data_IF_587296362118
#
_entry.id   IF_587296362118
#
_cell.length_a   1.000
_cell.length_b   1.000
_cell.length_c   1.000
_cell.angle_alpha   90.00
_cell.angle_beta   90.00
_cell.angle_gamma   90.00
#
_symmetry.space_group_name_H-M   'P 1'
#
loop_
_entity.id
_entity.type
_entity.pdbx_description
1 polymer ?
#
# COMPACT_ATOMS: atom_id res chain seq x y z
N UNK A 1 -10.34 -64.49 -34.80
CA UNK A 1 -10.57 -63.86 -33.19
C UNK A 1 -11.52 -62.42 -32.94
N UNK A 2 -12.71 -62.46 -32.08
CA UNK A 2 -13.04 -61.62 -31.93
C UNK A 2 -13.81 -61.95 -30.31
N UNK A 3 -13.43 -60.88 -29.32
CA UNK A 3 -14.46 -60.08 -28.85
C UNK A 3 -14.29 -58.74 -28.13
N UNK A 4 -14.93 -57.73 -28.58
CA UNK A 4 -14.78 -56.53 -27.73
C UNK A 4 -15.64 -56.57 -26.76
N UNK A 5 -14.69 -56.64 -25.75
CA UNK A 5 -15.98 -55.69 -24.34
C UNK A 5 -15.46 -54.68 -24.03
N UNK A 6 -16.27 -53.32 -23.76
CA UNK A 6 -16.70 -52.12 -23.36
C UNK A 6 -16.94 -52.41 -22.09
N UNK A 7 -16.28 -51.63 -21.32
CA UNK A 7 -16.11 -51.76 -19.89
C UNK A 7 -16.76 -50.30 -19.36
N UNK A 8 -17.77 -49.80 -18.32
CA UNK A 8 -18.14 -48.68 -18.28
C UNK A 8 -17.94 -47.69 -17.30
N UNK A 9 -17.88 -46.72 -17.99
CA UNK A 9 -17.73 -45.67 -16.63
C UNK A 9 -18.67 -45.63 -16.02
N UNK A 10 -18.38 -45.81 -14.32
CA UNK A 10 -19.27 -45.26 -13.16
C UNK A 10 -18.77 -43.64 -12.56
N UNK A 11 -19.60 -42.71 -13.01
CA UNK A 11 -19.44 -41.76 -12.36
C UNK A 11 -19.78 -41.85 -10.80
N UNK A 12 -19.30 -41.54 -9.36
CA UNK A 12 -19.64 -40.89 -8.76
C UNK A 12 -19.92 -40.63 -8.05
N UNK A 13 -21.70 -40.37 -8.05
CA UNK A 13 -22.46 -38.74 -7.66
C UNK A 13 -21.78 -38.69 -5.93
N UNK A 14 -21.24 -38.14 -5.60
CA UNK A 14 -21.32 -37.39 -3.98
C UNK A 14 -22.62 -37.02 -3.43
N UNK A 15 -23.68 -37.83 -2.86
CA UNK A 15 -24.55 -37.54 -1.90
C UNK A 15 -24.04 -36.13 -1.13
N UNK A 16 -24.63 -34.87 -1.01
CA UNK A 16 -24.48 -33.74 -0.15
C UNK A 16 -25.30 -34.59 1.14
N UNK A 17 -24.93 -34.01 2.28
CA UNK A 17 -24.89 -34.14 3.61
C UNK A 17 -25.44 -32.95 4.04
N UNK A 18 -27.28 -33.56 4.44
CA UNK A 18 -27.46 -31.71 5.31
C UNK A 18 -27.17 -31.96 6.59
N UNK A 19 -26.23 -30.72 6.79
CA UNK A 19 -26.03 -29.81 8.17
C UNK A 19 -27.22 -29.55 9.00
N UNK A 20 -27.84 -30.40 9.88
CA UNK A 20 -28.25 -30.42 11.06
C UNK A 20 -27.93 -28.89 11.97
N UNK A 21 -28.69 -27.93 11.89
CA UNK A 21 -28.72 -26.49 12.23
C UNK A 21 -28.41 -27.23 14.26
N UNK A 22 -27.57 -26.82 14.86
CA UNK A 22 -27.46 -26.23 15.90
C UNK A 22 -27.93 -24.92 16.47
N UNK A 23 -29.03 -24.44 17.07
CA UNK A 23 -29.17 -23.30 17.48
C UNK A 23 -27.55 -23.03 18.35
N UNK A 24 -27.52 -21.63 17.77
CA UNK A 24 -26.41 -20.72 18.49
C UNK A 24 -26.73 -20.15 19.87
N UNK A 25 -26.48 -20.62 20.97
CA UNK A 25 -26.98 -19.46 22.14
C UNK A 25 -26.47 -18.44 22.28
N UNK A 26 -27.01 -17.28 22.13
CA UNK A 26 -26.15 -15.77 22.39
C UNK A 26 -25.39 -15.96 23.33
N UNK A 27 -24.25 -15.95 22.67
CA UNK A 27 -22.91 -14.95 23.52
C UNK A 27 -22.65 -14.14 23.59
N UNK A 28 -23.16 -13.80 25.25
CA UNK A 28 -23.25 -12.24 25.41
C UNK A 28 -21.79 -12.05 26.19
N UNK A 29 -20.33 -11.65 25.10
CA UNK A 29 -19.35 -11.54 25.56
C UNK A 29 -19.02 -10.10 26.21
N UNK A 30 -18.73 -10.53 27.54
CA UNK A 30 -18.67 -9.15 28.05
C UNK A 30 -17.46 -7.81 27.73
N UNK A 31 -18.14 -6.69 27.30
CA UNK A 31 -17.17 -5.49 26.69
C UNK A 31 -16.29 -5.57 27.18
N UNK A 32 -14.72 -5.38 26.15
CA UNK A 32 -13.54 -5.51 27.08
C UNK A 32 -13.82 -4.12 27.48
N UNK A 33 -12.97 -4.61 28.56
CA UNK A 33 -12.03 -3.13 29.65
C UNK A 33 -11.27 -2.27 28.13
N UNK A 34 -11.74 -0.81 28.74
CA UNK A 34 -10.63 -0.04 27.35
C UNK A 34 -9.21 -0.47 27.65
N UNK A 35 -8.56 -1.00 26.84
CA UNK A 35 -6.78 -0.86 27.26
C UNK A 35 -6.51 0.63 27.93
N UNK A 36 -5.57 0.64 28.76
CA UNK A 36 -5.13 1.81 29.49
C UNK A 36 -4.17 2.22 28.76
N UNK A 37 -4.49 3.92 28.80
CA UNK A 37 -3.53 4.62 27.39
C UNK A 37 -2.01 4.48 27.88
N UNK A 38 -1.28 4.57 26.40
CA UNK A 38 0.11 3.95 26.72
C UNK A 38 0.84 5.07 26.94
N UNK A 39 1.83 4.73 28.22
CA UNK A 39 2.58 5.97 28.59
C UNK A 39 3.67 6.18 27.44
N UNK A 40 3.80 5.46 26.58
CA UNK A 40 4.56 5.88 25.28
C UNK A 40 3.91 6.73 24.24
N UNK A 41 3.12 6.95 24.01
CA UNK A 41 2.30 7.30 22.79
C UNK A 41 2.67 9.00 22.73
N UNK A 42 3.16 9.41 21.57
CA UNK A 42 3.80 10.73 21.18
C UNK A 42 5.09 10.92 21.12
N UNK A 43 5.83 9.59 22.44
CA UNK A 43 7.20 9.70 22.69
C UNK A 43 8.09 9.79 21.11
N UNK A 44 9.24 10.35 21.00
CA UNK A 44 10.37 9.80 19.90
C UNK A 44 10.27 8.32 20.02
N UNK A 45 10.35 8.14 18.21
CA UNK A 45 10.63 6.93 17.64
C UNK A 45 11.95 5.95 17.96
N UNK A 46 12.99 6.50 18.80
CA UNK A 46 14.13 6.07 19.34
C UNK A 46 13.33 5.01 20.62
N UNK A 47 12.14 5.71 20.98
CA UNK A 47 11.90 5.00 22.29
C UNK A 47 11.38 3.07 22.08
N UNK A 48 10.66 3.68 20.98
CA UNK A 48 10.40 2.22 20.62
C UNK A 48 11.49 1.51 19.55
N UNK A 49 12.34 1.80 19.15
CA UNK A 49 13.18 0.95 18.66
C UNK A 49 14.11 0.71 19.72
N UNK A 50 14.31 1.12 20.82
CA UNK A 50 15.18 0.53 21.76
C UNK A 50 14.63 -0.60 22.62
N UNK A 51 13.86 -0.53 22.30
CA UNK A 51 12.51 -2.06 22.60
C UNK A 51 13.58 -3.01 22.19
N UNK A 52 14.09 -3.36 20.95
CA UNK A 52 13.97 -4.57 19.85
C UNK A 52 15.31 -4.85 20.57
N UNK A 53 15.60 -6.18 19.97
CA UNK A 53 17.00 -6.54 20.46
C UNK A 53 17.71 -6.18 19.54
N UNK A 54 19.38 -5.89 19.79
CA UNK A 54 20.18 -5.21 18.99
C UNK A 54 20.30 -5.72 17.56
N UNK A 55 20.19 -6.65 17.00
CA UNK A 55 20.62 -6.90 15.58
C UNK A 55 18.99 -6.43 14.95
N UNK A 56 17.82 -6.56 15.05
CA UNK A 56 16.43 -5.93 14.75
C UNK A 56 16.35 -4.69 14.96
N UNK A 57 17.38 -3.69 16.06
CA UNK A 57 17.22 -2.20 16.56
C UNK A 57 17.96 -1.65 15.18
N UNK A 58 19.35 -2.83 14.55
CA UNK A 58 20.08 -1.91 13.77
C UNK A 58 19.44 -1.90 12.07
N UNK A 59 18.52 -3.15 12.08
CA UNK A 59 17.83 -2.92 10.78
C UNK A 59 16.84 -1.38 10.91
N UNK A 60 15.78 -1.74 12.06
CA UNK A 60 14.87 -0.61 12.35
C UNK A 60 15.18 0.81 12.36
N UNK A 61 16.53 0.85 12.48
CA UNK A 61 17.58 2.18 12.47
C UNK A 61 17.95 2.68 10.63
N UNK A 62 18.14 1.61 10.06
CA UNK A 62 18.42 2.01 8.22
C UNK A 62 17.31 2.06 7.80
N UNK A 63 16.15 1.12 8.30
CA UNK A 63 14.74 1.76 7.62
C UNK A 63 14.75 3.16 8.03
N UNK A 64 14.61 3.88 9.34
CA UNK A 64 14.54 5.02 9.35
C UNK A 64 14.88 6.33 8.90
N UNK A 65 16.18 5.83 8.80
CA UNK A 65 17.31 6.60 8.05
C UNK A 65 16.49 6.50 6.74
N UNK A 66 16.55 5.54 5.56
CA UNK A 66 15.84 5.53 4.67
C UNK A 66 14.20 6.54 4.36
N UNK A 67 13.48 6.38 4.95
CA UNK A 67 12.65 6.95 5.63
C UNK A 67 12.57 8.75 5.73
N UNK A 68 13.27 9.07 6.86
CA UNK A 68 13.84 10.18 6.88
C UNK A 68 14.52 10.68 5.48
N UNK A 69 15.47 9.90 5.03
CA UNK A 69 16.35 10.58 3.44
C UNK A 69 15.00 10.56 2.63
N UNK A 70 13.89 9.44 1.98
CA UNK A 70 13.01 9.79 1.17
C UNK A 70 11.85 11.05 1.18
N UNK A 71 11.35 11.20 2.58
CA UNK A 71 10.49 12.19 3.10
C UNK A 71 10.74 13.32 2.74
N UNK A 72 12.19 13.69 3.36
CA UNK A 72 12.34 15.21 3.61
C UNK A 72 12.06 15.23 4.74
N UNK A 73 12.75 16.64 5.34
CA UNK A 73 12.75 17.24 6.67
C UNK A 73 11.63 17.75 7.52
N UNK A 74 10.87 18.69 6.53
CA UNK A 74 10.17 19.35 6.45
C UNK A 74 8.73 18.92 6.51
N UNK A 75 8.69 17.45 5.81
CA UNK A 75 7.50 17.18 5.68
C UNK A 75 7.14 15.80 6.53
N UNK A 76 7.83 15.36 7.12
CA UNK A 76 8.50 14.50 8.22
C UNK A 76 7.73 14.84 9.70
N UNK A 77 6.46 13.91 9.92
CA UNK A 77 6.79 13.50 11.67
C UNK A 77 6.63 11.96 11.92
N UNK A 78 7.61 12.21 12.94
CA UNK A 78 7.95 10.65 13.80
C UNK A 78 8.03 10.57 14.81
N UNK A 79 6.74 10.04 15.39
CA UNK A 79 6.72 9.43 16.78
C UNK A 79 5.93 7.94 17.37
N UNK A 80 5.76 7.90 18.05
CA UNK A 80 5.64 6.39 18.56
C UNK A 80 4.11 6.49 18.77
N UNK A 81 3.22 5.08 18.06
CA UNK A 81 1.60 5.09 17.99
C UNK A 81 1.78 3.44 18.33
N UNK A 82 0.64 2.85 18.86
CA UNK A 82 0.68 1.17 19.11
C UNK A 82 1.94 0.62 19.82
N UNK A 83 3.18 1.63 20.06
CA UNK A 83 3.97 0.65 20.08
C UNK A 83 5.12 0.84 19.23
N UNK A 84 4.98 1.21 18.34
CA UNK A 84 6.09 1.28 16.90
C UNK A 84 6.20 2.74 16.85
N UNK A 85 7.38 2.80 15.92
CA UNK A 85 7.66 3.65 15.82
C UNK A 85 6.93 3.61 14.39
N UNK A 86 6.33 5.56 14.15
CA UNK A 86 5.83 5.73 12.83
C UNK A 86 5.84 6.68 12.53
N UNK A 87 5.25 7.17 11.02
CA UNK A 87 5.71 8.12 10.36
C UNK A 87 4.79 8.44 9.05
N UNK A 88 4.39 10.02 9.83
CA UNK A 88 3.10 10.82 9.20
C UNK A 88 4.01 11.77 7.91
N UNK A 89 3.51 11.71 6.63
CA UNK A 89 4.59 12.24 5.64
C UNK A 89 3.23 13.47 4.87
N UNK A 90 3.88 14.69 4.89
CA UNK A 90 2.36 15.32 4.42
C UNK A 90 1.13 15.31 5.20
N UNK A 91 1.07 15.26 6.30
CA UNK A 91 -0.07 14.87 7.50
C UNK A 91 -1.35 13.16 7.09
N UNK A 92 -0.55 12.76 6.26
CA UNK A 92 -0.80 11.43 6.18
C UNK A 92 0.20 10.11 6.68
N UNK A 93 -0.13 9.70 7.69
CA UNK A 93 0.25 8.41 8.35
C UNK A 93 0.31 7.13 7.28
N UNK A 94 1.90 7.15 7.25
CA UNK A 94 2.52 6.29 5.65
C UNK A 94 2.95 5.17 6.26
N UNK A 95 4.11 4.92 7.64
CA UNK A 95 4.82 4.11 7.81
C UNK A 95 4.63 4.16 9.11
N UNK A 96 5.32 2.54 9.32
CA UNK A 96 5.31 1.70 10.85
C UNK A 96 6.58 1.40 11.16
N UNK A 97 7.76 1.29 11.73
CA UNK A 97 8.40 0.05 11.70
C UNK A 97 8.38 -0.45 13.35
N UNK A 98 8.20 -2.14 13.29
CA UNK A 98 7.60 -3.03 14.27
C UNK A 98 9.17 -3.90 14.39
N UNK A 99 9.61 -3.81 15.44
CA UNK A 99 10.45 -5.06 15.97
C UNK A 99 9.36 -6.19 16.10
N UNK A 100 10.40 -7.76 15.74
CA UNK A 100 9.87 -8.98 16.12
C UNK A 100 11.20 -9.43 16.57
N UNK A 101 10.53 -10.63 16.73
CA UNK A 101 11.62 -11.76 17.26
C UNK A 101 13.18 -12.15 16.70
N UNK A 102 12.99 -11.59 15.10
CA UNK A 102 14.44 -11.63 14.16
C UNK A 102 14.23 -10.89 13.49
N UNK A 103 13.26 -9.99 12.89
CA UNK A 103 13.35 -9.25 11.60
C UNK A 103 12.55 -7.81 12.44
N UNK A 104 13.21 -7.21 11.50
CA UNK A 104 12.13 -5.70 11.61
C UNK A 104 10.84 -5.89 10.44
N UNK A 105 9.33 -5.23 10.54
CA UNK A 105 9.02 -5.16 10.16
C UNK A 105 8.85 -3.62 9.17
N UNK A 106 8.75 -3.35 8.41
CA UNK A 106 7.92 -1.78 7.49
C UNK A 106 6.74 -2.04 6.98
N UNK A 107 6.01 -2.05 7.90
CA UNK A 107 4.45 -1.57 7.71
C UNK A 107 4.59 -0.38 6.66
N UNK A 108 3.52 -0.30 5.40
CA UNK A 108 3.69 0.71 4.54
C UNK A 108 1.86 0.73 3.99
N UNK A 109 1.56 1.89 4.22
CA UNK A 109 0.56 2.80 3.95
C UNK A 109 0.22 2.56 2.24
N UNK A 110 -1.33 2.55 2.00
CA UNK A 110 -1.37 2.53 0.67
C UNK A 110 -0.70 1.03 -0.08
N UNK A 111 -0.10 0.55 1.08
CA UNK A 111 0.61 -1.00 -0.10
C UNK A 111 0.08 -1.75 -0.68
N UNK A 112 -1.32 -2.16 -1.04
CA UNK A 112 -2.17 -2.89 -2.14
C UNK A 112 -2.34 -1.98 -3.26
N UNK A 113 -2.27 -1.22 -3.25
CA UNK A 113 -2.05 -0.27 -4.66
C UNK A 113 -0.80 -0.15 -5.17
N UNK A 114 0.60 -0.39 -3.86
CA UNK A 114 2.02 -0.58 -4.58
C UNK A 114 1.63 -1.77 -4.66
N UNK A 115 1.19 -2.85 -4.70
CA UNK A 115 1.20 -4.22 -5.14
C UNK A 115 1.47 -4.01 -6.79
N UNK A 116 0.84 -3.24 -7.54
CA UNK A 116 1.30 -3.47 -8.76
C UNK A 116 2.25 -2.84 -9.36
N UNK A 117 3.16 -2.64 -8.50
CA UNK A 117 4.51 -1.47 -8.65
C UNK A 117 5.56 -2.04 -8.08
N UNK A 118 5.22 -2.67 -7.00
CA UNK A 118 6.31 -3.23 -6.41
C UNK A 118 6.29 -4.78 -5.60
N UNK A 119 5.77 -5.54 -6.55
CA UNK A 119 5.44 -6.94 -6.15
C UNK A 119 6.80 -8.03 -5.30
N UNK A 120 8.10 -7.69 -5.74
CA UNK A 120 9.06 -8.48 -4.94
C UNK A 120 9.10 -8.41 -3.49
N UNK A 121 8.91 -7.72 -2.79
CA UNK A 121 9.28 -7.04 -1.12
C UNK A 121 8.18 -6.88 -0.47
N UNK A 122 6.72 -6.70 -1.04
CA UNK A 122 5.64 -6.31 -0.10
C UNK A 122 4.97 -7.65 -0.16
N UNK A 123 4.85 -8.29 1.41
CA UNK A 123 4.24 -8.75 1.96
C UNK A 123 2.33 -8.57 2.39
N UNK A 124 2.08 -9.74 2.46
CA UNK A 124 0.44 -9.53 3.17
C UNK A 124 -0.61 -9.55 2.51
N UNK A 125 -2.12 -9.90 2.92
CA UNK A 125 -2.99 -10.11 2.47
C UNK A 125 -4.20 -8.65 3.07
N UNK A 126 -3.13 -7.66 3.59
CA UNK A 126 -4.62 -6.38 4.22
C UNK A 126 -5.12 -6.02 3.38
N UNK A 127 -6.47 -5.49 3.24
CA UNK A 127 -7.02 -4.39 2.82
C UNK A 127 -6.99 -3.45 2.08
N UNK A 128 -5.37 -2.66 2.89
CA UNK A 128 -4.71 -1.32 2.55
C UNK A 128 -3.64 -1.22 2.92
N UNK A 129 -3.15 -2.36 3.65
CA UNK A 129 -1.39 -2.35 4.07
C UNK A 129 -0.68 -3.44 3.53
N UNK A 130 0.25 -3.22 3.29
CA UNK A 130 1.49 -4.09 3.14
C UNK A 130 2.62 -3.97 4.05
N UNK A 131 3.33 -5.10 3.61
CA UNK A 131 5.22 -4.68 4.85
C UNK A 131 5.85 -5.19 3.86
N UNK A 132 7.30 -4.72 4.54
CA UNK A 132 8.39 -5.63 4.01
C UNK A 132 8.78 -6.27 5.26
N UNK A 133 8.61 -7.85 5.57
CA UNK A 133 9.79 -8.11 6.57
C UNK A 133 11.64 -7.65 6.22
N UNK A 134 12.39 -7.19 7.12
CA UNK A 134 13.70 -7.05 6.72
C UNK A 134 14.60 -8.40 8.23
N UNK A 135 14.93 -9.21 7.26
CA UNK A 135 15.22 -9.91 8.58
C UNK A 135 17.02 -9.95 8.41
N UNK A 136 17.82 -9.27 7.44
CA UNK A 136 19.16 -8.71 7.77
C UNK A 136 19.25 -7.09 7.34
N UNK A 137 20.13 -6.59 7.62
CA UNK A 137 21.01 -5.65 6.98
C UNK A 137 20.96 -5.31 5.15
N UNK A 138 21.43 -5.83 4.60
CA UNK A 138 21.11 -6.29 2.98
C UNK A 138 19.40 -5.77 2.63
N UNK A 139 18.52 -6.58 3.26
CA UNK A 139 17.04 -6.69 3.09
C UNK A 139 16.75 -4.90 3.27
N UNK A 140 16.95 -4.21 4.00
CA UNK A 140 16.64 -3.02 4.43
C UNK A 140 17.32 -2.15 3.69
N UNK A 141 18.70 -2.72 2.87
CA UNK A 141 19.43 -1.52 1.90
C UNK A 141 18.91 -1.76 0.29
N UNK A 142 18.26 -2.66 0.23
CA UNK A 142 17.46 -3.18 -1.23
C UNK A 142 16.98 -2.30 -2.10
N UNK A 143 17.08 -2.24 -2.90
CA UNK A 143 16.95 -0.89 -3.78
C UNK A 143 15.09 -0.26 -4.33
N UNK A 144 14.91 -1.57 -3.92
CA UNK A 144 13.13 -2.11 -4.24
C UNK A 144 12.27 -1.77 -2.82
N UNK A 145 12.87 -1.87 -1.43
CA UNK A 145 12.17 -1.45 -0.51
C UNK A 145 12.51 0.28 -0.60
N UNK A 146 13.64 0.68 -0.87
CA UNK A 146 13.43 2.29 -1.14
C UNK A 146 12.67 2.75 -1.84
N UNK A 147 12.35 1.91 -3.35
CA UNK A 147 11.05 2.09 -4.41
C UNK A 147 9.81 2.28 -3.82
N UNK A 148 9.61 1.52 -2.64
CA UNK A 148 8.21 1.06 -2.02
C UNK A 148 8.24 2.47 -1.47
N UNK A 149 9.20 2.81 -0.32
CA UNK A 149 9.27 4.29 0.01
C UNK A 149 8.86 5.36 -0.57
N UNK A 150 9.87 5.95 -1.19
CA UNK A 150 9.37 6.89 -2.07
C UNK A 150 7.80 6.60 -3.01
N UNK A 151 7.83 5.85 -3.67
CA UNK A 151 6.20 5.84 -4.44
C UNK A 151 5.28 5.80 -3.25
N UNK A 152 5.17 5.47 -2.34
CA UNK A 152 4.33 5.24 -1.06
C UNK A 152 3.81 7.00 -1.05
N UNK A 153 5.12 7.71 -0.45
CA UNK A 153 5.72 9.10 -0.39
C UNK A 153 4.69 10.14 -1.61
N UNK A 154 5.06 9.93 -2.78
CA UNK A 154 4.41 10.12 -4.02
C UNK A 154 2.75 10.10 -4.20
N UNK A 155 2.38 8.84 -3.13
CA UNK A 155 1.21 8.74 -4.03
C UNK A 155 0.21 9.19 -2.41
N UNK A 156 1.03 9.58 -1.26
CA UNK A 156 0.12 10.29 -0.42
C UNK A 156 0.52 11.86 -1.22
N UNK A 157 1.22 12.58 -1.35
CA UNK A 157 1.26 13.46 -1.45
C UNK A 157 0.21 14.35 -2.91
N UNK A 158 -0.01 12.81 -3.80
CA UNK A 158 -0.97 13.36 -4.82
C UNK A 158 -2.47 12.67 -4.32
N UNK A 159 -2.64 12.00 -3.46
CA UNK A 159 -3.87 11.60 -2.81
C UNK A 159 -4.35 12.41 -1.86
N UNK A 160 -3.81 12.95 -0.90
CA UNK A 160 -4.42 13.72 0.34
C UNK A 160 -5.14 12.86 0.84
N UNK A 161 -5.23 11.45 1.14
CA UNK A 161 -5.76 10.38 1.67
C UNK A 161 -4.99 9.67 3.13
N UNK A 162 -5.73 9.74 3.91
CA UNK A 162 -5.13 9.05 4.83
C UNK A 162 -4.89 7.41 4.84
N UNK A 163 -3.69 6.80 4.55
CA UNK A 163 -3.40 5.36 4.43
C UNK A 163 -3.76 4.18 4.83
N UNK A 164 -4.73 4.53 6.30
CA UNK A 164 -4.59 3.71 7.27
C UNK A 164 -6.49 3.22 7.33
N UNK A 165 -7.01 4.71 7.06
CA UNK A 165 -8.50 4.79 7.15
C UNK A 165 -9.07 3.71 6.04
N UNK A 166 -10.58 3.00 5.91
CA UNK A 166 -10.77 2.99 4.73
C UNK A 166 -11.56 4.28 4.40
N UNK A 167 -11.27 4.87 3.88
CA UNK A 167 -11.53 6.11 2.92
C UNK A 167 -12.65 5.42 2.14
N UNK A 168 -14.05 6.42 2.69
CA UNK A 168 -15.45 6.21 2.06
C UNK A 168 -14.48 5.92 0.08
N UNK A 169 -15.09 4.14 -0.22
CA UNK A 169 -15.39 4.07 -1.70
C UNK A 169 -15.60 4.54 -2.20
N UNK A 170 -15.12 5.85 -2.60
CA UNK A 170 -15.42 6.68 -3.84
C UNK A 170 -15.70 6.15 -4.87
N UNK A 171 -17.37 5.63 -4.85
CA UNK A 171 -17.70 5.39 -6.67
C UNK A 171 -16.91 6.20 -7.44
N UNK A 172 -16.16 5.58 -8.32
CA UNK A 172 -15.49 5.91 -9.44
C UNK A 172 -16.67 6.45 -10.30
N UNK A 173 -17.50 8.03 -10.76
CA UNK A 173 -18.26 8.53 -11.36
C UNK A 173 -17.23 7.80 -12.44
N UNK A 174 -17.04 7.32 -13.03
CA UNK A 174 -16.49 6.84 -14.32
C UNK A 174 -17.50 7.54 -15.49
N UNK A 175 -17.48 8.76 -15.34
CA UNK A 175 -17.80 9.66 -16.31
C UNK A 175 -16.95 10.89 -16.63
N UNK A 176 -17.15 11.08 -18.12
CA UNK A 176 -16.14 12.33 -18.26
C UNK A 176 -14.55 12.31 -17.87
N UNK A 177 -13.94 11.37 -18.79
CA UNK A 177 -12.54 12.21 -19.31
C UNK A 177 -12.57 11.61 -20.91
N UNK A 178 -13.37 11.81 -21.92
CA UNK A 178 -13.47 11.69 -23.14
C UNK A 178 -14.53 12.80 -23.55
N UNK A 179 -13.81 13.94 -24.04
CA UNK A 179 -14.23 15.19 -25.28
C UNK A 179 -13.59 16.30 -24.79
N UNK A 180 -11.95 16.52 -24.90
CA UNK A 180 -11.36 17.62 -25.10
C UNK A 180 -9.94 17.20 -26.03
N UNK A 181 -10.23 16.68 -27.16
CA UNK A 181 -9.14 16.44 -28.12
C UNK A 181 -9.84 15.94 -29.52
N UNK A 182 -10.69 17.35 -29.65
CA UNK A 182 -11.43 17.62 -30.98
C UNK A 182 -11.64 18.93 -30.64
N UNK A 183 -11.31 19.81 -30.47
CA UNK A 183 -11.25 21.22 -31.19
C UNK A 183 -10.53 22.38 -30.60
N UNK A 184 -8.91 21.91 -30.79
CA UNK A 184 -7.74 23.21 -31.15
C UNK A 184 -6.71 22.48 -32.34
N UNK A 185 -6.96 21.96 -33.33
CA UNK A 185 -6.20 22.33 -34.52
C UNK A 185 -6.76 22.51 -35.75
N UNK A 186 -7.34 23.62 -35.93
CA UNK A 186 -7.79 24.33 -36.97
C UNK A 186 -8.13 25.80 -36.66
N UNK A 187 -7.11 26.31 -36.74
CA UNK A 187 -6.94 28.05 -36.32
C UNK A 187 -5.50 28.22 -35.94
N UNK A 188 -4.62 27.81 -36.97
CA UNK A 188 -3.23 28.44 -36.79
C UNK A 188 -2.52 27.33 -37.97
N UNK A 189 -2.34 27.21 -39.24
CA UNK A 189 -1.38 28.04 -39.84
C UNK A 189 -1.99 27.60 -41.42
N UNK A 190 -2.66 29.54 -41.82
CA UNK A 190 -3.29 28.90 -43.20
C UNK A 190 -3.72 30.17 -43.43
N UNK A 191 -2.40 30.60 -43.93
CA UNK A 191 -2.36 31.91 -44.71
C UNK A 191 -0.94 32.83 -44.70
N UNK A 192 0.67 31.91 -45.20
CA UNK A 192 1.44 33.22 -45.70
C UNK A 192 1.31 32.18 -47.02
N UNK A 193 1.20 32.06 -48.06
CA UNK A 193 1.98 31.84 -49.48
C UNK A 193 1.01 32.62 -50.63
N UNK A 194 0.14 33.65 -51.35
CA UNK A 194 0.28 33.96 -52.57
C UNK A 194 0.37 35.66 -53.11
N UNK A 195 1.97 35.91 -53.77
CA UNK A 195 1.71 36.38 -54.85
C UNK A 195 0.79 37.70 -54.64
N UNK A 196 1.73 38.97 -55.53
CA UNK A 196 2.85 39.17 -56.19
C UNK A 196 2.79 40.82 -56.27
N UNK A 197 4.01 41.21 -56.90
CA UNK A 197 4.12 42.36 -57.97
C UNK A 197 2.75 43.54 -58.25
N UNK A 198 3.50 44.62 -57.94
CA UNK A 198 3.15 45.88 -58.71
C UNK A 198 3.84 47.04 -58.54
N UNK A 199 4.31 47.57 -59.25
CA UNK A 199 5.15 49.29 -59.56
C UNK A 199 5.85 50.10 -58.53
N UNK A 200 7.06 50.63 -58.93
CA UNK A 200 7.91 51.37 -59.60
C UNK A 200 6.94 52.67 -59.91
N UNK A 201 7.77 53.81 -59.01
CA UNK A 201 8.28 55.07 -59.11
C UNK A 201 9.50 55.49 -58.89
#
# INVERSE_FOLDING_TARGET
MAKRVVAQVRVASKKAQHKKGSLAKPTTNPAAKPNAPRSDLNAPVEVAMNTMTAPVREIAWKLDRLIRHCAGKRDLVSQVKWGNACYVVGGTDLFSIAGNKAYASLYVGNGVVLQGLCTRVLEGNGKLMRHVRCRTMDDARREDVRSVIEASIALARVSGKTAWTKGPVSKSNSASATNAVTKKKAAKTARVSVKRDAKRT
#
